data_IF_499320952587
#
_entry.id   IF_499320952587
#
_cell.length_a   1.000
_cell.length_b   1.000
_cell.length_c   1.000
_cell.angle_alpha   90.00
_cell.angle_beta   90.00
_cell.angle_gamma   90.00
#
_symmetry.space_group_name_H-M   'P 1'
#
loop_
_entity.id
_entity.type
_entity.pdbx_description
1 polymer ?
#
# COMPACT_ATOMS: atom_id res chain seq x y z
N UNK A 1 15.59 2.77 -10.00
CA UNK A 1 14.07 2.79 -10.80
C UNK A 1 13.70 3.90 -9.30
N UNK A 2 12.32 4.54 -9.47
CA UNK A 2 11.69 5.22 -8.36
C UNK A 2 10.24 3.97 -8.53
N UNK A 3 10.30 4.25 -7.22
CA UNK A 3 9.54 2.70 -7.05
C UNK A 3 7.94 3.58 -5.92
N UNK A 4 6.61 3.87 -6.29
CA UNK A 4 6.02 4.36 -5.66
C UNK A 4 4.98 3.50 -5.13
N UNK A 5 4.91 3.44 -3.78
CA UNK A 5 3.43 3.20 -3.44
C UNK A 5 2.60 3.87 -2.87
N UNK A 6 1.29 3.68 -3.72
CA UNK A 6 0.31 4.66 -3.03
C UNK A 6 -1.38 4.11 -2.14
N UNK A 7 -0.91 4.34 -1.19
CA UNK A 7 -1.88 3.44 0.06
C UNK A 7 -3.07 4.77 0.29
N UNK A 8 -4.36 3.87 0.12
CA UNK A 8 -5.43 4.22 0.53
C UNK A 8 -5.12 4.60 2.07
N UNK A 9 -4.82 4.17 3.08
CA UNK A 9 -4.31 4.06 4.49
C UNK A 9 -2.78 4.17 5.09
N UNK A 10 -2.46 4.43 5.92
CA UNK A 10 -0.61 4.11 6.42
C UNK A 10 -1.23 2.83 7.28
N UNK A 11 -0.65 1.84 6.66
CA UNK A 11 -0.23 0.61 7.08
C UNK A 11 -0.35 -0.52 5.28
N UNK A 12 -0.81 -0.30 4.60
CA UNK A 12 -1.12 -0.55 3.05
C UNK A 12 0.29 -1.39 2.61
N UNK A 13 1.50 -0.29 2.53
CA UNK A 13 2.13 -0.31 1.96
C UNK A 13 3.33 -1.32 2.75
N UNK A 14 2.93 -1.83 3.73
CA UNK A 14 3.62 -2.19 4.96
C UNK A 14 3.04 -3.99 4.60
N UNK A 15 1.75 -3.71 4.79
CA UNK A 15 0.47 -5.48 4.89
C UNK A 15 0.37 -5.70 3.59
N UNK A 16 0.62 -4.92 1.96
CA UNK A 16 0.70 -5.42 1.04
C UNK A 16 1.74 -5.79 0.34
N UNK A 17 2.65 -4.67 0.54
CA UNK A 17 3.84 -4.61 -0.52
C UNK A 17 5.40 -4.61 0.40
N UNK A 18 5.40 -4.61 1.97
CA UNK A 18 6.43 -4.33 2.68
C UNK A 18 7.88 -4.91 2.12
N UNK A 19 7.80 -6.32 1.92
CA UNK A 19 8.78 -7.26 1.45
C UNK A 19 9.39 -6.80 0.11
N UNK A 20 8.18 -6.51 -0.61
CA UNK A 20 8.71 -5.84 -2.23
C UNK A 20 9.60 -4.89 -1.97
N UNK A 21 8.76 -3.89 -1.18
CA UNK A 21 9.50 -2.50 -0.79
C UNK A 21 10.77 -2.75 -0.61
N UNK A 22 11.04 -3.25 0.74
CA UNK A 22 12.80 -4.01 0.88
C UNK A 22 13.25 -4.24 -0.04
N UNK A 23 12.33 -5.55 -1.41
CA UNK A 23 13.30 -5.97 -1.94
C UNK A 23 13.89 -4.75 -3.30
N UNK A 24 13.07 -3.81 -3.70
CA UNK A 24 13.51 -2.64 -4.03
C UNK A 24 14.93 -1.70 -3.65
N UNK A 25 14.31 -1.55 -2.44
CA UNK A 25 15.61 -0.82 -1.60
C UNK A 25 16.70 -1.75 -1.76
N UNK A 26 17.13 -2.94 -1.33
CA UNK A 26 18.12 -3.97 -0.93
C UNK A 26 19.03 -4.28 -3.21
N UNK A 27 17.74 -3.20 -3.82
CA UNK A 27 18.54 -2.98 -5.23
C UNK A 27 19.25 -1.82 -5.63
N UNK A 28 18.94 -0.77 -4.86
CA UNK A 28 19.37 0.40 -4.73
C UNK A 28 18.19 1.54 -5.50
N UNK A 29 17.36 0.91 -5.65
CA UNK A 29 15.85 1.88 -5.90
C UNK A 29 15.58 3.06 -5.00
N UNK A 30 14.68 4.59 -5.39
CA UNK A 30 14.44 5.44 -4.83
C UNK A 30 12.93 4.41 -4.56
N UNK A 31 12.67 4.81 -2.83
CA UNK A 31 11.23 4.44 -2.86
C UNK A 31 10.40 5.41 -2.51
N UNK A 32 9.18 6.06 -2.75
CA UNK A 32 8.15 7.07 -2.94
C UNK A 32 7.20 6.85 -2.05
N UNK A 33 6.43 7.23 -0.80
CA UNK A 33 5.17 6.82 -0.72
C UNK A 33 3.91 8.29 -0.30
N UNK A 34 2.98 7.81 -1.37
CA UNK A 34 1.58 8.79 -1.16
C UNK A 34 0.72 8.22 -0.22
N UNK A 35 0.01 8.87 0.53
CA UNK A 35 -1.12 8.45 1.56
C UNK A 35 -2.48 9.10 0.74
N UNK A 36 -3.02 8.39 1.21
CA UNK A 36 -4.27 9.11 0.65
C UNK A 36 -5.13 9.47 1.54
N UNK A 37 -5.44 9.01 3.01
CA UNK A 37 -6.27 9.25 3.87
C UNK A 37 -5.37 9.43 5.31
N UNK A 38 -5.55 11.12 5.85
CA UNK A 38 -5.13 10.95 6.92
C UNK A 38 -6.04 11.48 7.99
N UNK A 39 -5.62 10.96 9.12
CA UNK A 39 -6.69 11.66 10.68
C UNK A 39 -5.98 12.75 10.75
N UNK A 40 -6.78 13.63 11.19
CA UNK A 40 -6.52 14.78 11.89
C UNK A 40 -7.07 15.20 12.89
N UNK A 41 -6.93 15.92 13.65
CA UNK A 41 -7.72 16.41 15.26
C UNK A 41 -8.85 16.93 14.87
N UNK A 42 -9.43 17.57 13.81
CA UNK A 42 -10.60 17.71 13.53
C UNK A 42 -11.43 16.47 13.24
N UNK A 43 -10.82 15.38 12.75
CA UNK A 43 -11.25 14.23 12.18
C UNK A 43 -12.34 13.66 13.18
N UNK A 44 -13.58 13.04 12.55
CA UNK A 44 -14.62 12.18 13.63
C UNK A 44 -13.73 11.45 14.65
N UNK A 45 -14.40 11.00 15.99
CA UNK A 45 -13.56 10.19 16.86
C UNK A 45 -13.82 8.61 16.05
N UNK A 46 -13.15 7.44 16.41
CA UNK A 46 -11.96 7.73 17.03
C UNK A 46 -10.73 8.01 16.29
N UNK A 47 -10.90 8.86 14.84
CA UNK A 47 -9.49 9.15 14.20
C UNK A 47 -9.32 10.41 15.10
N UNK A 48 -9.31 11.34 15.72
CA UNK A 48 -8.86 12.70 16.31
C UNK A 48 -7.99 12.21 17.29
N UNK A 49 -8.72 11.55 18.05
CA UNK A 49 -8.01 11.13 19.42
C UNK A 49 -6.68 10.10 18.94
N UNK A 50 -6.41 9.50 17.71
CA UNK A 50 -5.38 9.31 17.59
C UNK A 50 -4.67 9.79 16.53
N UNK A 51 -4.78 10.99 15.93
CA UNK A 51 -4.12 11.50 15.04
C UNK A 51 -2.37 11.95 15.19
N UNK A 52 -1.98 11.87 16.81
CA UNK A 52 -0.72 12.58 16.78
C UNK A 52 -0.09 11.05 17.00
N UNK A 53 -0.36 10.05 17.53
CA UNK A 53 -0.09 8.91 17.70
C UNK A 53 0.35 8.39 15.99
N UNK A 54 -0.82 8.22 15.02
CA UNK A 54 -0.66 7.61 13.60
C UNK A 54 0.49 8.35 12.89
N UNK A 55 0.70 9.63 13.37
CA UNK A 55 1.43 10.84 12.48
C UNK A 55 3.24 10.34 12.64
N UNK A 56 3.23 9.82 14.32
CA UNK A 56 4.64 9.12 14.66
C UNK A 56 4.35 7.78 13.61
N UNK A 57 3.54 7.02 13.90
CA UNK A 57 3.83 5.67 13.30
C UNK A 57 4.12 6.14 11.66
N UNK A 58 3.86 6.84 11.03
CA UNK A 58 3.99 7.12 9.46
C UNK A 58 5.42 7.86 9.55
N UNK A 59 6.02 8.28 10.58
CA UNK A 59 7.27 8.67 10.51
C UNK A 59 8.25 7.60 10.82
N UNK A 60 7.96 7.02 11.56
CA UNK A 60 8.65 5.50 12.41
C UNK A 60 8.77 5.08 10.57
N UNK A 61 7.67 4.37 10.14
CA UNK A 61 7.86 3.81 9.19
C UNK A 61 8.47 3.86 7.92
N UNK A 62 8.38 5.48 7.27
CA UNK A 62 8.97 6.32 6.49
C UNK A 62 10.51 6.26 6.62
N UNK A 63 11.24 6.46 7.90
CA UNK A 63 12.41 6.36 7.60
C UNK A 63 12.90 4.71 7.90
N UNK A 64 12.07 4.00 8.54
CA UNK A 64 12.63 2.40 8.25
C UNK A 64 12.52 1.69 6.81
N UNK A 65 11.48 1.77 6.22
CA UNK A 65 11.64 1.87 5.06
C UNK A 65 12.64 3.06 3.68
N UNK A 66 13.32 4.26 4.54
CA UNK A 66 14.03 4.91 3.46
C UNK A 66 13.29 5.36 2.54
N UNK A 67 12.25 5.75 2.89
CA UNK A 67 11.38 6.91 1.61
C UNK A 67 12.45 7.82 1.41
N UNK A 68 12.02 7.96 0.00
CA UNK A 68 12.93 9.75 -0.61
C UNK A 68 12.14 10.53 -0.51
N UNK A 69 10.73 10.58 -0.77
CA UNK A 69 9.48 11.67 -0.72
C UNK A 69 8.19 10.70 -0.37
N UNK A 70 7.47 11.75 0.31
CA UNK A 70 6.27 10.96 0.61
C UNK A 70 5.73 12.71 0.84
N UNK A 71 4.32 12.36 0.20
CA UNK A 71 2.98 13.19 0.36
C UNK A 71 1.86 12.45 0.76
N UNK A 72 1.00 13.17 1.44
CA UNK A 72 0.14 12.86 2.45
C UNK A 72 -1.01 13.45 1.64
N UNK A 73 -2.34 13.26 1.28
CA UNK A 73 -3.08 14.11 0.55
C UNK A 73 -4.19 14.55 1.35
N UNK A 74 -4.15 13.86 2.35
CA UNK A 74 -5.09 14.68 4.06
C UNK A 74 -6.40 14.56 3.41
N UNK A 75 -7.31 13.02 2.56
CA UNK A 75 -8.50 12.97 2.71
C UNK A 75 -8.63 12.29 3.69
N UNK A 76 -10.15 12.29 4.29
CA UNK A 76 -10.71 11.74 5.68
C UNK A 76 -10.58 9.87 5.62
N UNK A 77 -10.27 9.54 6.54
CA UNK A 77 -10.00 8.13 6.51
C UNK A 77 -11.39 7.82 6.55
N UNK A 78 -12.08 6.18 6.10
CA UNK A 78 -13.65 5.50 5.81
C UNK A 78 -14.82 6.34 5.52
N UNK A 79 -14.12 7.48 4.81
CA UNK A 79 -15.69 8.32 3.95
C UNK A 79 -15.03 8.81 2.02
N UNK A 80 -14.13 8.22 1.98
CA UNK A 80 -13.81 8.40 0.63
C UNK A 80 -14.73 8.21 -1.04
N UNK A 81 -15.64 7.47 -0.61
CA UNK A 81 -17.34 7.43 -1.08
C UNK A 81 -17.86 8.82 -1.22
N UNK A 82 -17.64 9.66 -0.25
CA UNK A 82 -18.16 10.94 -0.30
C UNK A 82 -17.42 12.26 -0.71
N UNK A 83 -16.21 11.58 -1.08
CA UNK A 83 -15.36 12.74 -1.93
C UNK A 83 -15.92 13.23 -3.42
N UNK A 84 -15.62 14.12 -3.51
CA UNK A 84 -15.97 14.56 -5.07
C UNK A 84 -14.43 13.36 -5.98
N UNK A 85 -14.53 12.74 -6.51
CA UNK A 85 -13.94 11.50 -7.14
C UNK A 85 -13.21 11.92 -8.55
N UNK A 86 -14.10 12.90 -9.44
CA UNK A 86 -12.82 13.95 -9.71
C UNK A 86 -11.33 14.68 -9.00
N UNK A 87 -11.70 15.14 -8.28
CA UNK A 87 -10.62 15.66 -7.01
C UNK A 87 -9.94 15.16 -6.90
N UNK A 88 -10.24 13.46 -6.33
CA UNK A 88 -8.85 12.73 -5.58
C UNK A 88 -8.44 12.21 -6.87
N UNK A 89 -8.73 12.39 -8.38
CA UNK A 89 -7.57 12.07 -9.33
C UNK A 89 -6.95 13.25 -10.19
N UNK A 90 -7.22 14.33 -9.75
CA UNK A 90 -6.67 15.26 -9.94
C UNK A 90 -5.19 15.40 -8.66
N UNK A 91 -5.50 15.08 -7.40
CA UNK A 91 -4.56 15.20 -6.37
C UNK A 91 -3.74 14.33 -6.77
N UNK A 92 -3.95 12.70 -7.17
CA UNK A 92 -3.00 11.65 -7.81
C UNK A 92 -2.49 12.05 -8.57
N UNK A 93 -2.76 12.28 -9.64
CA UNK A 93 -2.26 13.03 -11.21
C UNK A 93 -1.42 13.59 -10.70
N UNK A 94 -1.54 14.90 -10.06
CA UNK A 94 -0.26 15.52 -9.45
C UNK A 94 0.83 14.89 -8.59
N UNK A 95 0.44 14.07 -7.84
CA UNK A 95 1.35 13.58 -6.75
C UNK A 95 2.47 12.52 -7.55
N UNK A 96 1.90 11.82 -8.86
CA UNK A 96 2.47 11.29 -9.45
C UNK A 96 3.17 11.93 -10.69
N UNK A 97 2.91 12.76 -11.16
CA UNK A 97 3.57 13.82 -12.01
C UNK A 97 4.78 14.18 -11.11
N UNK A 98 4.48 14.83 -10.19
CA UNK A 98 5.89 15.43 -9.09
C UNK A 98 6.54 14.02 -9.01
N UNK A 99 5.92 12.92 -8.56
CA UNK A 99 7.31 11.83 -8.17
C UNK A 99 7.56 10.91 -9.28
N UNK A 100 7.62 11.14 -10.55
CA UNK A 100 7.64 10.79 -11.66
C UNK A 100 8.53 9.06 -11.28
N UNK A 101 7.31 8.25 -10.81
CA UNK A 101 7.82 7.04 -10.67
C UNK A 101 8.06 6.29 -12.13
N UNK A 102 9.06 5.07 -11.90
CA UNK A 102 8.86 3.90 -12.85
C UNK A 102 8.26 2.56 -12.25
N UNK A 103 7.45 2.33 -11.72
CA UNK A 103 6.48 1.77 -11.15
C UNK A 103 5.53 2.42 -9.70
N UNK A 104 4.16 2.18 -9.84
CA UNK A 104 3.49 2.30 -9.07
C UNK A 104 2.83 0.80 -8.18
N UNK A 105 2.80 0.76 -7.32
CA UNK A 105 2.15 -0.22 -6.47
C UNK A 105 1.21 0.53 -6.03
N UNK A 106 0.13 -0.18 -5.46
CA UNK A 106 -1.44 0.07 -5.16
C UNK A 106 -2.11 -0.62 -4.58
N UNK A 107 -3.44 -0.34 -3.62
CA UNK A 107 -4.41 -1.30 -3.56
C UNK A 107 -5.48 -2.25 -4.78
N UNK A 108 -5.88 -3.07 -3.86
CA UNK A 108 -6.85 -3.98 -4.88
C UNK A 108 -8.05 -3.52 -4.98
N UNK A 109 -8.81 -3.11 -6.04
CA UNK A 109 -10.39 -2.72 -6.31
C UNK A 109 -10.97 -3.51 -6.11
N UNK A 110 -11.42 -4.88 -5.39
CA UNK A 110 -12.26 -5.80 -5.51
C UNK A 110 -11.86 -5.98 -3.99
N UNK A 111 -10.86 -5.02 -3.16
CA UNK A 111 -11.22 -5.28 -1.57
C UNK A 111 -12.47 -4.69 -1.23
N UNK A 112 -12.35 -4.91 0.57
CA UNK A 112 -14.02 -4.85 0.98
C UNK A 112 -13.88 -3.65 1.78
N UNK A 113 -12.38 -3.06 1.20
CA UNK A 113 -12.61 -1.52 2.07
C UNK A 113 -13.37 -0.46 1.22
N UNK A 114 -14.16 0.02 1.05
CA UNK A 114 -14.22 1.23 0.16
C UNK A 114 -13.39 2.06 -0.03
N UNK A 115 -12.63 2.64 0.67
CA UNK A 115 -11.62 3.31 0.81
C UNK A 115 -10.80 2.88 -0.95
N UNK A 116 -10.62 1.38 -0.35
CA UNK A 116 -9.21 0.81 -1.06
C UNK A 116 -10.19 0.84 -2.55
N UNK A 117 -11.57 0.38 -2.80
CA UNK A 117 -11.76 0.39 -3.94
C UNK A 117 -11.74 1.78 -4.69
N UNK A 118 -11.95 2.77 -3.65
CA UNK A 118 -11.89 4.26 -4.84
C UNK A 118 -10.76 4.49 -4.90
N UNK A 119 -9.61 4.22 -4.21
CA UNK A 119 -8.48 4.45 -4.17
C UNK A 119 -7.63 3.37 -5.73
N UNK A 120 -7.94 2.12 -5.35
CA UNK A 120 -7.61 1.90 -6.82
C UNK A 120 -8.09 2.07 -8.12
N UNK A 121 -9.41 2.42 -8.55
CA UNK A 121 -10.38 3.49 -9.69
C UNK A 121 -9.63 4.47 -9.65
N UNK A 122 -9.15 5.56 -8.36
CA UNK A 122 -8.87 6.59 -8.99
C UNK A 122 -7.33 6.82 -9.18
N UNK A 123 -6.82 5.98 -8.93
CA UNK A 123 -5.60 5.60 -9.59
C UNK A 123 -5.41 5.29 -10.41
N UNK A 124 -6.01 4.23 -11.16
CA UNK A 124 -6.35 3.97 -12.60
C UNK A 124 -6.67 4.90 -13.55
N UNK A 125 -7.43 5.81 -12.69
CA UNK A 125 -8.31 7.12 -13.75
C UNK A 125 -6.84 8.16 -13.74
N UNK A 126 -6.24 8.61 -12.47
CA UNK A 126 -5.14 8.87 -12.88
C UNK A 126 -3.84 8.93 -13.76
N UNK A 127 -3.74 7.77 -13.28
CA UNK A 127 -2.33 7.50 -14.83
C UNK A 127 -2.46 7.28 -15.60
N UNK A 128 -1.97 8.20 -16.48
CA UNK A 128 -2.06 7.87 -18.25
C UNK A 128 -1.10 7.21 -18.80
N UNK A 129 -1.83 5.84 -19.03
CA UNK A 129 -0.83 4.45 -19.69
C UNK A 129 0.30 5.35 -21.11
N UNK A 130 -0.97 6.38 -21.70
CA UNK A 130 -0.03 6.65 -23.00
C UNK A 130 0.99 7.98 -23.13
N UNK A 131 1.51 8.29 -21.71
CA UNK A 131 2.39 9.32 -21.43
C UNK A 131 3.99 8.74 -21.46
N UNK A 132 3.82 8.07 -20.94
CA UNK A 132 4.62 7.31 -20.87
C UNK A 132 5.56 7.21 -19.64
N UNK A 133 6.82 6.97 -19.26
CA UNK A 133 7.53 6.83 -17.65
C UNK A 133 6.92 5.70 -16.85
N UNK A 134 6.03 5.40 -16.18
CA UNK A 134 5.16 4.11 -15.66
C UNK A 134 5.53 2.99 -16.28
N UNK A 135 5.76 2.42 -15.84
CA UNK A 135 6.82 1.34 -16.70
C UNK A 135 5.39 -0.27 -16.30
N UNK A 136 4.98 -0.57 -14.94
CA UNK A 136 4.41 -1.24 -14.45
C UNK A 136 3.17 -0.32 -13.74
N UNK A 137 1.99 -0.74 -13.46
CA UNK A 137 0.87 -0.82 -12.05
C UNK A 137 0.34 -2.06 -12.21
N UNK A 138 0.90 -2.12 -10.20
CA UNK A 138 0.78 -3.23 -9.66
C UNK A 138 -0.11 -3.01 -8.15
N UNK A 139 -1.39 -3.98 -8.14
CA UNK A 139 -1.99 -4.35 -7.36
C UNK A 139 -2.11 -5.11 -5.79
N UNK A 140 -1.92 -4.63 -4.93
CA UNK A 140 -1.49 -5.45 -3.68
C UNK A 140 -2.59 -6.01 -2.94
N UNK A 141 -1.92 -7.28 -2.72
CA UNK A 141 -3.12 -7.78 -1.54
C UNK A 141 -3.08 -7.49 -0.29
N UNK A 142 -4.09 -7.05 0.53
CA UNK A 142 -4.14 -6.65 1.90
C UNK A 142 -4.88 -7.78 2.53
N UNK A 143 -4.74 -7.47 3.74
CA UNK A 143 -5.49 -8.00 4.89
C UNK A 143 -6.89 -8.26 4.62
N UNK A 144 -7.54 -7.29 4.41
CA UNK A 144 -9.08 -6.49 4.33
C UNK A 144 -9.69 -6.83 2.92
N UNK A 145 -8.68 -7.28 1.57
CA UNK A 145 -8.94 -8.43 0.41
C UNK A 145 -9.87 -9.79 0.93
N UNK A 146 -9.58 -10.60 1.93
CA UNK A 146 -10.35 -11.52 2.76
C UNK A 146 -11.69 -11.47 2.47
N UNK A 147 -11.85 -12.18 1.27
CA UNK A 147 -13.50 -12.28 1.36
C UNK A 147 -14.21 -11.14 0.85
N UNK A 148 -12.98 -10.42 -0.09
CA UNK A 148 -13.70 -9.41 -1.25
C UNK A 148 -14.61 -10.12 -2.38
N UNK A 149 -15.63 -9.53 -3.17
CA UNK A 149 -16.56 -9.80 -3.68
C UNK A 149 -15.84 -10.82 -4.96
N UNK A 150 -14.44 -10.44 -5.43
CA UNK A 150 -14.10 -11.17 -6.87
C UNK A 150 -12.44 -11.70 -5.89
N UNK A 151 -12.24 -12.75 -6.46
CA UNK A 151 -10.94 -13.85 -5.56
C UNK A 151 -9.84 -12.77 -6.05
N UNK A 152 -9.18 -12.34 -5.09
CA UNK A 152 -7.20 -12.02 -5.81
C UNK A 152 -6.95 -13.10 -6.65
N UNK A 153 -6.67 -12.81 -7.53
CA UNK A 153 -5.80 -13.71 -8.64
C UNK A 153 -4.74 -12.65 -9.04
N UNK A 154 -3.96 -13.21 -8.50
CA UNK A 154 -2.43 -12.96 -8.90
C UNK A 154 -1.52 -13.21 -10.31
N UNK A 155 -0.84 -12.73 -10.50
CA UNK A 155 0.06 -12.97 -12.18
C UNK A 155 1.45 -12.79 -11.81
N UNK A 156 1.66 -12.09 -10.66
CA UNK A 156 3.16 -11.84 -9.72
C UNK A 156 3.22 -12.14 -8.70
N UNK A 157 4.58 -12.61 -8.36
CA UNK A 157 5.10 -12.92 -6.86
C UNK A 157 6.57 -12.36 -6.47
N UNK A 158 6.48 -12.10 -5.87
CA UNK A 158 8.21 -11.37 -5.44
C UNK A 158 8.43 -12.66 -4.28
N UNK A 159 9.48 -13.06 -4.39
CA UNK A 159 10.15 -13.69 -3.03
C UNK A 159 10.55 -12.82 -1.84
N UNK A 160 9.74 -12.77 -0.94
CA UNK A 160 10.48 -11.95 0.04
C UNK A 160 10.76 -12.45 1.08
N UNK A 161 11.53 -13.70 1.52
CA UNK A 161 11.46 -14.67 1.85
C UNK A 161 13.02 -13.65 3.17
N UNK A 162 13.90 -13.10 2.64
CA UNK A 162 14.95 -12.53 3.24
C UNK A 162 14.72 -11.20 4.07
N UNK A 163 13.26 -10.82 3.56
CA UNK A 163 12.75 -9.61 4.07
C UNK A 163 11.67 -9.48 5.24
N UNK A 164 11.22 -11.02 5.29
CA UNK A 164 9.74 -11.01 5.61
C UNK A 164 10.12 -10.43 7.33
N UNK A 165 11.26 -11.01 7.86
CA UNK A 165 11.26 -10.68 9.51
C UNK A 165 11.41 -9.10 9.45
N UNK A 166 12.04 -8.45 8.70
CA UNK A 166 12.16 -6.59 8.27
C UNK A 166 10.68 -6.28 8.28
N UNK A 167 10.24 -7.00 7.20
CA UNK A 167 8.78 -6.18 7.04
C UNK A 167 8.00 -6.20 8.41
N UNK A 168 7.96 -7.44 9.24
CA UNK A 168 7.19 -7.85 10.04
C UNK A 168 7.55 -6.34 11.43
N UNK A 169 8.85 -6.73 11.48
CA UNK A 169 9.44 -5.27 12.44
C UNK A 169 9.01 -4.03 12.24
N UNK A 170 8.83 -3.97 10.60
CA UNK A 170 8.51 -2.14 10.53
C UNK A 170 6.78 -2.15 10.42
N UNK A 171 6.31 -3.34 10.63
CA UNK A 171 4.71 -3.23 10.87
C UNK A 171 4.54 -3.50 12.26
N UNK A 172 5.20 -3.94 12.86
CA UNK A 172 5.18 -3.50 14.26
C UNK A 172 5.04 -1.66 14.84
N UNK A 173 5.59 -1.04 14.08
CA UNK A 173 5.44 0.35 14.11
C UNK A 173 4.14 0.89 14.31
N UNK A 174 3.46 0.13 13.66
CA UNK A 174 1.65 0.92 13.53
C UNK A 174 0.69 -0.07 14.56
N UNK A 175 1.21 0.14 16.02
CA UNK A 175 0.38 -0.34 17.23
C UNK A 175 -1.15 0.09 17.17
N UNK A 176 -0.96 1.29 16.78
CA UNK A 176 -3.37 1.40 16.52
C UNK A 176 -3.25 0.58 15.46
N UNK A 177 -3.11 -0.23 14.87
CA UNK A 177 -3.40 -0.55 13.63
C UNK A 177 -3.57 -2.56 13.87
N UNK A 178 -2.32 -2.83 14.80
CA UNK A 178 -2.28 -4.10 15.17
C UNK A 178 -3.14 -4.22 15.98
N UNK A 179 -3.65 -5.73 15.66
CA UNK A 179 -4.53 -6.36 16.71
C UNK A 179 -4.43 -7.98 17.16
N UNK A 180 -4.64 -7.95 18.23
CA UNK A 180 -4.23 -9.73 18.55
C UNK A 180 -5.22 -11.01 17.63
N UNK A 181 -4.54 -12.04 17.72
CA UNK A 181 -5.11 -13.39 16.74
C UNK A 181 -6.49 -13.48 17.18
N UNK A 182 -7.30 -14.13 17.00
CA UNK A 182 -7.36 -14.30 15.54
C UNK A 182 -7.52 -13.30 14.42
N UNK A 183 -7.52 -12.00 14.91
CA UNK A 183 -7.30 -11.09 13.37
C UNK A 183 -6.23 -11.06 12.77
N UNK A 184 -6.13 -11.07 11.56
CA UNK A 184 -4.76 -11.20 10.73
C UNK A 184 -3.89 -10.09 10.64
N UNK A 185 -4.28 -8.85 11.19
CA UNK A 185 -3.39 -7.97 11.47
C UNK A 185 -2.37 -7.61 12.51
N UNK A 186 -1.52 -9.15 12.40
CA UNK A 186 -0.24 -9.40 13.38
C UNK A 186 0.47 -9.86 12.92
N UNK A 187 1.56 -10.27 13.69
CA UNK A 187 2.95 -11.13 13.14
C UNK A 187 2.12 -12.42 12.45
N UNK A 188 1.67 -12.88 13.42
CA UNK A 188 1.10 -14.56 12.91
C UNK A 188 0.53 -14.23 11.58
N UNK A 189 -0.34 -13.54 11.19
CA UNK A 189 -1.44 -13.38 10.07
C UNK A 189 -0.50 -13.45 9.11
N UNK A 190 0.20 -12.10 8.90
CA UNK A 190 0.99 -11.80 8.08
C UNK A 190 2.12 -12.82 7.50
N UNK A 191 2.84 -13.71 8.20
CA UNK A 191 3.61 -14.68 7.71
C UNK A 191 2.74 -15.90 7.41
N UNK A 192 1.79 -16.64 8.13
CA UNK A 192 0.73 -17.29 7.35
C UNK A 192 0.43 -17.25 5.94
N UNK A 193 0.48 -15.70 5.83
CA UNK A 193 -0.15 -15.09 4.33
C UNK A 193 0.76 -14.65 3.55
N UNK A 194 2.11 -14.78 3.64
CA UNK A 194 2.82 -14.70 3.26
C UNK A 194 3.77 -16.26 2.72
N UNK A 195 3.64 -17.24 3.73
CA UNK A 195 4.11 -18.09 3.59
C UNK A 195 3.20 -19.77 2.45
N UNK A 196 1.63 -18.69 2.80
CA UNK A 196 0.56 -18.81 1.60
C UNK A 196 0.78 -18.60 -0.16
N UNK A 197 1.36 -17.46 0.09
CA UNK A 197 1.93 -17.21 -1.11
C UNK A 197 3.07 -17.56 -1.71
N UNK A 198 4.10 -17.99 -1.05
CA UNK A 198 5.40 -18.58 -1.27
C UNK A 198 5.26 -19.85 -1.50
N UNK A 199 4.20 -21.04 -0.91
CA UNK A 199 3.95 -22.09 -1.03
C UNK A 199 3.33 -22.26 -2.85
N UNK A 200 2.88 -21.03 -3.40
CA UNK A 200 2.04 -20.85 -4.75
C UNK A 200 3.50 -21.38 -5.95
N UNK A 201 4.73 -20.59 -5.52
CA UNK A 201 5.69 -20.59 -6.71
C UNK A 201 6.71 -21.10 -5.61
N UNK A 202 6.77 -21.73 -4.81
CA UNK A 202 7.95 -22.93 -4.44
C UNK A 202 8.77 -21.91 -3.75
N UNK A 203 8.91 -20.48 -2.68
CA UNK A 203 9.51 -20.46 -1.95
C UNK A 203 9.09 -19.84 -0.50
N UNK A 204 9.33 -19.92 0.69
CA UNK A 204 8.92 -19.83 1.69
C UNK A 204 8.36 -18.59 2.04
N UNK A 205 8.18 -17.57 1.49
CA UNK A 205 8.08 -16.32 1.77
C UNK A 205 7.24 -15.44 0.45
N UNK A 206 6.22 -15.14 -0.10
CA UNK A 206 5.65 -14.27 -1.05
C UNK A 206 4.90 -13.38 -0.99
N UNK A 207 5.14 -12.16 -1.49
CA UNK A 207 3.89 -10.86 -1.70
C UNK A 207 3.72 -10.96 -3.43
N UNK A 208 1.77 -11.01 -3.27
CA UNK A 208 1.54 -11.55 -4.67
C UNK A 208 0.95 -9.91 -5.29
N UNK A 209 0.94 -10.03 -6.30
CA UNK A 209 0.35 -8.85 -6.89
C UNK A 209 -0.14 -8.99 -8.39
N UNK A 210 -1.76 -8.34 -8.68
CA UNK A 210 -2.37 -8.48 -9.82
C UNK A 210 -1.59 -7.19 -10.97
N UNK A 211 -1.12 -7.36 -11.82
CA UNK A 211 -0.88 -6.40 -12.90
C UNK A 211 -2.12 -5.57 -13.76
N UNK A 212 -2.13 -4.40 -13.43
CA UNK A 212 -3.01 -4.23 -14.02
C UNK A 212 -2.40 -3.28 -15.70
N UNK A 213 -1.39 -3.07 -15.21
CA UNK A 213 -0.61 -2.59 -16.63
C UNK A 213 0.89 -3.07 -16.36
N UNK A 214 1.72 -3.28 -17.42
CA UNK A 214 3.16 -3.55 -17.82
C UNK A 214 3.67 -3.16 -19.05
N UNK A 215 4.80 -2.98 -19.42
CA UNK A 215 5.43 -2.86 -20.66
C UNK A 215 7.09 -3.12 -20.52
N UNK A 216 7.86 -4.20 -20.81
CA UNK A 216 8.68 -4.37 -21.13
C UNK A 216 9.56 -3.26 -22.02
#
# INVERSE_FOLDING_TARGET
MRILHISAHADDESLGCGGTLLHHQAQGHDLLWVIVTIPFTSSPEPWASQAIKKADERNHVAQAFGFKDRIELGFPPAALDLVLFGGLVDRLREAIARMHPDVIYTVWPADRHSDHQVVARAVLAAWPAWTGGVRALRMCETVSAIGAEAPFAPDLWVNITPYLDQKIGILGFYKTELRPPPHPRNDKGVRAWAAYRGAQVGVAAAEAFRTAWAIE
#
